data_IF_142031028255
#
_entry.id   IF_142031028255
#
_cell.length_a   1.000
_cell.length_b   1.000
_cell.length_c   1.000
_cell.angle_alpha   90.00
_cell.angle_beta   90.00
_cell.angle_gamma   90.00
#
_symmetry.space_group_name_H-M   'P 1'
#
loop_
_entity.id
_entity.type
_entity.pdbx_description
1 polymer ?
#
# COMPACT_ATOMS: atom_id res chain seq x y z
N UNK A 1 4.38 -9.71 -15.12
CA UNK A 1 4.79 -10.87 -14.44
C UNK A 1 3.50 -11.35 -13.99
N UNK A 2 2.77 -10.78 -12.89
CA UNK A 2 1.54 -11.41 -12.16
C UNK A 2 0.43 -12.16 -13.51
N UNK A 3 0.23 -11.08 -14.44
CA UNK A 3 -0.56 -11.74 -15.25
C UNK A 3 0.01 -13.30 -16.05
N UNK A 4 1.35 -13.42 -16.23
CA UNK A 4 1.50 -14.42 -16.85
C UNK A 4 1.78 -15.76 -15.74
N UNK A 5 2.00 -15.94 -14.28
CA UNK A 5 1.85 -16.55 -14.10
C UNK A 5 0.35 -17.09 -13.38
N UNK A 6 -0.82 -15.68 -13.94
CA UNK A 6 -1.82 -16.53 -13.52
C UNK A 6 -2.42 -16.66 -15.05
N UNK A 7 -1.94 -16.93 -16.10
CA UNK A 7 -1.96 -17.19 -17.09
C UNK A 7 -1.72 -19.04 -17.04
N UNK A 8 -0.22 -19.11 -16.57
CA UNK A 8 -0.01 -20.48 -16.23
C UNK A 8 -0.98 -21.60 -15.61
N UNK A 9 -1.05 -20.49 -14.41
CA UNK A 9 -2.35 -21.48 -13.34
C UNK A 9 -3.51 -21.89 -14.56
N UNK A 10 -4.07 -21.11 -14.82
CA UNK A 10 -5.33 -21.61 -16.19
C UNK A 10 -4.70 -22.75 -17.37
N UNK A 11 -3.73 -22.50 -17.70
CA UNK A 11 -2.97 -23.36 -18.57
C UNK A 11 -2.85 -25.15 -17.39
N UNK A 12 -2.45 -24.84 -17.03
CA UNK A 12 -2.17 -25.85 -16.02
C UNK A 12 -3.44 -26.83 -15.53
N UNK A 13 -4.45 -26.06 -15.01
CA UNK A 13 -5.49 -26.39 -14.76
C UNK A 13 -6.41 -26.99 -16.08
N UNK A 14 -6.28 -26.56 -17.63
CA UNK A 14 -6.97 -26.71 -18.47
C UNK A 14 -6.31 -28.50 -18.59
N UNK A 15 -5.65 -28.25 -18.50
CA UNK A 15 -4.36 -29.92 -18.82
C UNK A 15 -4.82 -30.70 -17.89
N UNK A 16 -4.80 -30.24 -16.58
CA UNK A 16 -5.65 -31.62 -15.82
C UNK A 16 -7.46 -31.73 -15.95
N UNK A 17 -7.82 -30.85 -16.43
CA UNK A 17 -8.93 -31.19 -17.07
C UNK A 17 -9.23 -32.30 -18.18
N UNK A 18 -8.10 -31.84 -19.55
CA UNK A 18 -8.11 -32.47 -20.67
C UNK A 18 -7.44 -34.02 -19.92
N UNK A 19 -6.75 -34.20 -19.28
CA UNK A 19 -6.21 -35.43 -19.09
C UNK A 19 -7.50 -35.90 -17.85
N UNK A 20 -8.08 -35.40 -17.48
CA UNK A 20 -8.89 -36.35 -16.43
C UNK A 20 -10.59 -36.40 -17.60
N UNK A 21 -10.32 -36.20 -18.72
CA UNK A 21 -11.85 -36.04 -19.57
C UNK A 21 -11.81 -37.22 -20.07
N UNK A 22 -11.27 -38.04 -20.03
CA UNK A 22 -11.40 -39.67 -20.93
C UNK A 22 -12.10 -40.69 -19.69
N UNK A 23 -11.82 -40.23 -18.02
CA UNK A 23 -11.96 -40.45 -17.27
C UNK A 23 -13.55 -40.33 -16.81
N UNK A 24 -14.25 -39.13 -17.11
CA UNK A 24 -15.65 -39.18 -16.65
C UNK A 24 -15.60 -39.36 -14.88
N UNK A 25 -15.41 -38.62 -14.39
CA UNK A 25 -15.03 -39.38 -12.83
C UNK A 25 -15.00 -40.32 -11.97
N UNK A 26 -14.30 -41.20 -13.45
CA UNK A 26 -14.01 -42.62 -12.75
C UNK A 26 -12.67 -43.42 -13.04
N UNK A 27 -11.72 -41.75 -12.45
CA UNK A 27 -10.34 -42.00 -12.40
C UNK A 27 -9.60 -42.65 -11.14
N UNK A 28 -8.95 -43.92 -11.77
CA UNK A 28 -8.61 -44.86 -10.33
C UNK A 28 -7.00 -44.65 -10.57
N UNK A 29 -6.10 -44.02 -9.85
CA UNK A 29 -5.03 -44.06 -9.57
C UNK A 29 -3.67 -44.84 -9.78
N UNK A 30 -4.41 -46.16 -9.38
CA UNK A 30 -3.60 -47.50 -9.58
C UNK A 30 -3.34 -48.31 -10.67
N UNK A 31 -4.89 -47.70 -11.51
CA UNK A 31 -4.11 -48.43 -12.72
C UNK A 31 -3.83 -47.80 -13.83
N UNK A 32 -3.16 -46.35 -13.78
CA UNK A 32 -2.49 -45.64 -14.55
C UNK A 32 -1.61 -44.23 -13.46
N UNK A 33 -0.36 -45.05 -12.96
CA UNK A 33 0.35 -44.43 -11.89
C UNK A 33 0.83 -43.14 -12.92
N UNK A 34 1.32 -43.02 -14.12
CA UNK A 34 1.76 -41.90 -15.00
C UNK A 34 0.90 -40.64 -15.42
N UNK A 35 -0.55 -40.95 -15.44
CA UNK A 35 -1.40 -39.81 -14.84
C UNK A 35 -1.40 -39.34 -13.77
N UNK A 36 -1.59 -40.57 -12.44
CA UNK A 36 -2.00 -39.75 -11.09
C UNK A 36 -0.33 -38.96 -10.81
N UNK A 37 0.33 -39.22 -11.27
CA UNK A 37 2.10 -38.60 -11.29
C UNK A 37 1.98 -37.23 -11.90
N UNK A 38 1.55 -36.74 -13.17
CA UNK A 38 1.27 -36.62 -14.15
C UNK A 38 0.28 -34.91 -13.36
N UNK A 39 -1.13 -35.42 -12.61
CA UNK A 39 -2.22 -34.58 -12.51
C UNK A 39 -1.17 -34.18 -10.80
N UNK A 40 -0.64 -34.91 -9.77
CA UNK A 40 0.61 -34.15 -8.53
C UNK A 40 0.84 -33.41 -9.01
N UNK A 41 2.40 -33.30 -9.77
CA UNK A 41 2.88 -32.52 -10.35
C UNK A 41 2.32 -31.32 -10.68
N UNK A 42 0.92 -31.24 -11.63
CA UNK A 42 0.41 -29.97 -11.67
C UNK A 42 -0.59 -29.45 -10.57
N UNK A 43 -0.99 -30.47 -10.21
CA UNK A 43 -1.45 -29.92 -9.03
C UNK A 43 -0.32 -28.73 -7.56
N UNK A 44 0.78 -29.46 -7.33
CA UNK A 44 1.88 -29.17 -7.10
C UNK A 44 2.03 -27.54 -6.97
N UNK A 45 2.24 -27.71 -8.92
CA UNK A 45 2.72 -26.44 -9.03
C UNK A 45 1.78 -25.22 -8.98
N UNK A 46 0.58 -25.50 -9.57
CA UNK A 46 -0.58 -24.53 -9.21
C UNK A 46 -0.66 -23.80 -7.82
N UNK A 47 -0.08 -25.16 -7.11
CA UNK A 47 -0.66 -24.62 -5.49
C UNK A 47 0.93 -23.62 -4.83
N UNK A 48 1.91 -24.49 -6.03
CA UNK A 48 2.93 -23.26 -5.61
C UNK A 48 2.73 -21.74 -6.48
N UNK A 49 2.50 -21.48 -7.19
CA UNK A 49 1.88 -20.21 -7.95
C UNK A 49 0.90 -19.53 -7.60
N UNK A 50 -0.20 -20.30 -6.64
CA UNK A 50 -0.78 -19.59 -5.77
C UNK A 50 -0.67 -19.46 -4.65
N UNK A 51 0.64 -19.87 -3.60
CA UNK A 51 0.89 -19.69 -2.54
C UNK A 51 2.11 -18.34 -2.78
N UNK A 52 2.92 -17.81 -4.27
CA UNK A 52 3.76 -16.96 -4.48
C UNK A 52 2.92 -15.70 -4.75
N UNK A 53 1.62 -15.93 -5.51
CA UNK A 53 1.02 -14.97 -5.77
C UNK A 53 0.31 -14.31 -4.56
N UNK A 54 -0.07 -15.19 -3.49
CA UNK A 54 -0.43 -14.36 -2.38
C UNK A 54 0.39 -13.94 -1.44
N UNK A 55 1.70 -14.44 -1.16
CA UNK A 55 2.45 -13.67 -0.63
C UNK A 55 3.17 -12.38 -1.08
N UNK A 56 2.79 -12.32 -2.59
CA UNK A 56 3.51 -11.24 -3.00
C UNK A 56 2.31 -9.95 -2.73
N UNK A 57 1.18 -10.32 -3.19
CA UNK A 57 0.00 -9.39 -2.56
C UNK A 57 -0.25 -8.98 -0.81
N UNK A 58 0.04 -10.38 -0.64
CA UNK A 58 0.01 -10.07 0.94
C UNK A 58 1.11 -8.55 1.74
N UNK A 59 2.29 -9.00 1.22
CA UNK A 59 3.71 -8.30 1.47
C UNK A 59 3.05 -6.75 0.88
N UNK A 60 2.52 -6.65 -0.25
CA UNK A 60 2.50 -5.53 -1.27
C UNK A 60 1.35 -4.73 -0.46
N UNK A 61 0.15 -5.62 -0.02
CA UNK A 61 -0.88 -4.84 0.98
C UNK A 61 -0.56 -4.23 2.25
N UNK A 62 0.75 -5.34 3.23
CA UNK A 62 1.02 -4.71 4.35
C UNK A 62 1.78 -3.14 4.02
N UNK A 63 2.05 -2.82 2.60
CA UNK A 63 3.37 -1.61 2.61
C UNK A 63 1.54 -0.84 2.14
N UNK A 64 0.98 -1.18 1.68
CA UNK A 64 -0.46 -0.09 1.21
C UNK A 64 -1.06 0.52 2.52
N UNK A 65 -1.75 -0.89 3.52
CA UNK A 65 -1.60 -0.29 5.15
C UNK A 65 -0.57 0.22 6.10
N UNK A 66 0.25 0.13 5.55
CA UNK A 66 1.77 0.94 6.69
C UNK A 66 1.25 2.33 6.21
N UNK A 67 1.49 2.73 4.97
CA UNK A 67 1.19 4.20 4.18
C UNK A 67 -0.01 4.63 4.75
N UNK A 68 -0.64 4.04 5.09
CA UNK A 68 -2.31 4.88 5.50
C UNK A 68 -1.97 5.23 7.13
N UNK A 69 -0.93 4.47 7.79
CA UNK A 69 -1.08 4.34 9.27
C UNK A 69 0.56 5.68 9.46
N UNK A 70 1.04 5.98 8.30
CA UNK A 70 1.86 6.85 8.30
C UNK A 70 0.96 8.30 7.73
N UNK A 71 0.05 8.35 7.72
CA UNK A 71 -0.64 9.51 6.93
C UNK A 71 -0.31 10.22 5.20
N UNK A 72 0.81 9.17 4.73
CA UNK A 72 0.87 9.39 3.39
C UNK A 72 -0.56 9.08 2.56
N UNK A 73 -0.66 10.64 2.04
CA UNK A 73 -2.16 10.13 0.53
C UNK A 73 -1.28 9.72 -0.56
N UNK A 74 -1.17 8.53 -0.63
CA UNK A 74 -0.73 8.05 -1.86
C UNK A 74 -1.09 8.55 -3.34
N UNK A 75 -2.87 8.98 -3.38
CA UNK A 75 -3.19 9.00 -4.84
C UNK A 75 -3.04 10.50 -4.66
N UNK A 76 -3.23 11.61 -3.71
CA UNK A 76 -2.24 13.01 -3.76
C UNK A 76 -0.78 12.99 -4.61
N UNK A 77 -0.53 11.84 -4.66
CA UNK A 77 0.92 12.06 -5.18
C UNK A 77 1.47 11.72 -6.27
N UNK A 78 -0.36 11.76 -6.98
CA UNK A 78 0.20 10.85 -8.31
C UNK A 78 -0.35 11.73 -9.20
N UNK A 79 -1.14 12.91 -8.83
CA UNK A 79 -2.06 13.84 -9.68
C UNK A 79 -0.86 14.54 -10.14
N UNK A 80 -0.47 14.64 -11.27
CA UNK A 80 0.42 15.79 -11.82
C UNK A 80 -0.21 17.38 -11.69
N UNK A 81 0.87 18.28 -10.69
CA UNK A 81 0.38 19.35 -10.13
C UNK A 81 -0.10 20.16 -11.95
N UNK A 82 -1.12 20.45 -12.07
CA UNK A 82 -1.58 20.94 -13.06
C UNK A 82 -1.39 22.51 -13.20
N UNK A 83 -0.56 22.30 -14.24
CA UNK A 83 0.60 23.64 -14.28
C UNK A 83 -0.40 24.97 -13.50
N UNK A 84 0.66 25.08 -12.39
CA UNK A 84 0.58 26.32 -12.00
C UNK A 84 2.05 26.75 -11.87
N UNK A 85 2.31 28.18 -12.42
CA UNK A 85 3.76 28.40 -12.33
C UNK A 85 4.82 28.40 -11.67
N UNK A 86 5.76 28.31 -11.48
CA UNK A 86 7.12 28.38 -11.42
C UNK A 86 7.61 28.52 -9.58
N UNK A 87 8.14 27.54 -8.96
CA UNK A 87 9.33 27.26 -8.04
C UNK A 87 10.02 25.84 -8.11
N UNK A 88 11.03 26.05 -7.93
CA UNK A 88 11.64 24.64 -8.24
C UNK A 88 11.30 23.87 -6.64
N UNK A 89 10.63 22.89 -6.94
CA UNK A 89 10.97 21.96 -6.12
C UNK A 89 11.91 20.92 -5.91
N UNK A 90 13.17 21.45 -5.03
CA UNK A 90 14.65 20.23 -4.33
C UNK A 90 14.25 18.90 -4.62
N UNK A 91 14.29 18.22 -5.00
CA UNK A 91 14.46 16.84 -4.75
C UNK A 91 14.40 16.10 -3.69
N UNK A 92 13.58 15.46 -3.08
CA UNK A 92 13.88 14.14 -2.70
C UNK A 92 13.24 13.40 -3.09
N UNK A 93 14.02 12.13 -3.27
CA UNK A 93 14.49 11.19 -4.60
C UNK A 93 13.84 10.43 -3.87
N UNK A 94 12.91 10.16 -4.54
CA UNK A 94 11.94 8.71 -4.50
C UNK A 94 11.43 8.15 -5.46
N UNK A 95 11.93 8.09 -7.00
CA UNK A 95 11.56 6.84 -7.89
C UNK A 95 10.32 6.99 -8.42
N UNK A 96 10.57 7.74 -10.09
CA UNK A 96 9.23 7.43 -11.14
C UNK A 96 8.15 6.97 -10.83
N UNK A 97 7.56 8.82 -11.44
CA UNK A 97 6.11 9.26 -11.76
C UNK A 97 5.31 8.36 -12.77
N UNK A 98 5.23 6.91 -12.38
CA UNK A 98 4.28 5.84 -13.08
C UNK A 98 3.53 5.32 -11.85
N UNK A 99 2.05 5.60 -11.90
CA UNK A 99 1.26 4.71 -11.00
C UNK A 99 1.44 3.70 -10.98
N UNK A 100 2.55 3.14 -9.86
CA UNK A 100 2.41 1.64 -9.67
C UNK A 100 1.60 0.93 -8.83
N UNK A 101 0.60 1.49 -8.42
CA UNK A 101 -0.76 0.99 -8.26
C UNK A 101 -1.51 0.37 -8.76
N UNK A 102 -2.54 -0.87 -9.04
CA UNK A 102 -3.59 -1.27 -10.32
C UNK A 102 -4.68 -0.62 -9.26
N UNK A 103 -5.51 -0.38 -10.39
CA UNK A 103 -6.49 0.25 -10.05
C UNK A 103 -7.51 -0.46 -8.52
N UNK A 104 -7.60 -1.56 -8.67
CA UNK A 104 -8.38 -2.89 -7.78
C UNK A 104 -7.07 -2.12 -6.19
N UNK A 105 -5.91 -1.90 -6.07
CA UNK A 105 -5.18 -1.51 -5.24
C UNK A 105 -5.46 -0.01 -4.65
N UNK A 106 -6.06 0.81 -5.71
CA UNK A 106 -6.02 2.38 -5.56
C UNK A 106 -7.56 1.98 -4.32
N UNK A 107 -8.45 1.52 -4.49
CA UNK A 107 -9.87 1.31 -4.56
C UNK A 107 -9.91 0.53 -2.50
N UNK A 108 -8.65 -0.24 -2.70
CA UNK A 108 -8.94 -0.90 -1.55
C UNK A 108 -7.63 -0.27 -0.49
N UNK A 109 -6.76 0.86 -0.93
CA UNK A 109 -6.27 1.87 0.25
C UNK A 109 -7.43 3.52 0.18
N UNK A 110 -8.67 3.31 -0.73
CA UNK A 110 -9.76 4.55 -0.26
C UNK A 110 -10.40 3.44 0.98
N UNK A 111 -10.66 2.02 0.76
CA UNK A 111 -11.78 1.28 1.75
C UNK A 111 -11.31 1.15 3.15
N UNK A 112 -9.38 1.45 3.11
CA UNK A 112 -9.39 1.02 4.32
C UNK A 112 -8.63 2.40 5.05
N UNK A 113 -8.27 3.38 4.41
CA UNK A 113 -8.44 4.82 4.89
C UNK A 113 -9.84 5.03 5.67
N UNK A 114 -11.16 4.71 4.80
CA UNK A 114 -12.22 5.02 5.45
C UNK A 114 -12.64 4.33 6.33
N UNK A 115 -11.84 3.11 6.50
CA UNK A 115 -12.46 1.74 7.85
C UNK A 115 -11.36 2.61 8.74
N UNK A 116 -10.07 3.26 8.82
CA UNK A 116 -8.94 3.54 9.88
C UNK A 116 -9.61 4.75 10.23
N UNK A 117 -10.49 5.65 9.24
CA UNK A 117 -10.86 7.23 9.57
C UNK A 117 -12.14 6.95 10.69
N UNK A 118 -13.15 5.62 10.34
CA UNK A 118 -13.79 5.48 11.07
C UNK A 118 -13.80 5.17 12.48
N UNK A 119 -12.17 4.48 12.62
CA UNK A 119 -11.91 3.24 13.92
C UNK A 119 -11.41 4.91 14.34
N UNK A 120 -10.57 5.54 13.89
CA UNK A 120 -9.98 7.00 14.59
C UNK A 120 -11.52 7.92 15.26
N UNK A 121 -12.26 7.99 14.61
CA UNK A 121 -13.16 8.75 14.91
C UNK A 121 -14.15 8.10 16.18
N UNK A 122 -13.76 6.40 16.72
CA UNK A 122 -13.67 6.19 17.76
C UNK A 122 -13.60 7.02 19.44
N UNK A 123 -11.75 7.39 18.81
CA UNK A 123 -11.09 7.97 19.91
C UNK A 123 -11.17 9.46 19.49
N UNK A 124 -11.45 10.22 19.92
CA UNK A 124 -11.49 11.96 19.68
C UNK A 124 -9.95 12.30 20.31
N UNK A 125 -9.86 11.34 21.65
CA UNK A 125 -8.82 11.74 22.15
C UNK A 125 -7.39 11.19 22.25
N UNK A 126 -7.31 10.63 20.77
CA UNK A 126 -6.38 9.65 21.16
C UNK A 126 -5.66 10.14 19.55
N UNK A 127 -4.91 10.13 18.99
CA UNK A 127 -4.70 9.72 17.57
C UNK A 127 -3.79 8.76 17.42
N UNK A 128 -4.13 8.19 16.53
CA UNK A 128 -3.85 6.59 16.76
C UNK A 128 -2.74 6.75 15.38
N UNK A 129 -2.36 7.50 14.65
CA UNK A 129 -1.55 7.73 13.60
C UNK A 129 -0.46 9.02 13.97
N UNK A 130 -0.08 9.15 15.36
CA UNK A 130 0.87 10.26 15.75
C UNK A 130 1.89 9.69 16.15
N UNK A 131 3.11 10.19 16.59
CA UNK A 131 4.16 9.71 16.83
C UNK A 131 4.20 8.59 17.83
N UNK A 132 5.14 7.62 17.16
CA UNK A 132 5.12 6.37 18.30
C UNK A 132 6.69 6.87 19.60
N UNK A 133 7.16 7.99 18.98
CA UNK A 133 8.76 8.56 19.66
C UNK A 133 7.74 9.09 20.77
N UNK A 134 8.11 8.76 22.17
CA UNK A 134 7.89 10.08 23.13
C UNK A 134 8.30 11.28 23.26
N UNK A 135 7.66 11.92 23.59
CA UNK A 135 7.87 13.62 23.52
C UNK A 135 8.68 13.72 24.79
N UNK A 136 9.89 14.34 24.22
CA UNK A 136 11.09 14.91 25.50
C UNK A 136 10.87 15.66 26.39
N UNK A 137 10.66 17.05 25.35
CA UNK A 137 10.15 18.37 26.21
C UNK A 137 8.74 18.25 25.26
N UNK A 138 8.15 19.69 25.96
CA UNK A 138 6.50 20.21 25.92
C UNK A 138 6.71 21.40 24.46
N UNK A 139 8.08 21.40 24.32
CA UNK A 139 8.45 22.57 23.40
C UNK A 139 9.90 22.34 22.50
N UNK A 140 9.31 22.18 21.36
CA UNK A 140 10.39 22.45 20.34
C UNK A 140 10.84 23.54 19.23
N UNK A 141 12.02 23.49 18.75
CA UNK A 141 12.70 24.73 17.92
C UNK A 141 12.51 24.22 16.48
N UNK A 142 11.89 24.34 15.58
CA UNK A 142 11.49 24.38 14.15
C UNK A 142 12.41 25.03 13.38
N UNK A 143 12.76 24.61 12.53
CA UNK A 143 13.35 25.09 11.27
C UNK A 143 12.47 25.30 9.96
N UNK A 144 12.03 25.98 9.19
CA UNK A 144 10.98 26.02 8.32
C UNK A 144 12.04 26.23 6.97
N UNK A 145 11.44 24.37 6.11
CA UNK A 145 12.35 24.18 5.15
C UNK A 145 11.86 24.77 3.92
N UNK A 146 10.61 24.81 3.82
CA UNK A 146 9.78 25.86 3.16
C UNK A 146 8.23 26.98 2.99
N UNK A 147 8.72 27.54 2.21
CA UNK A 147 7.31 28.95 2.76
C UNK A 147 6.26 27.91 2.59
N UNK A 148 5.22 28.06 3.57
CA UNK A 148 3.91 27.52 3.53
C UNK A 148 2.73 29.25 4.16
N UNK A 149 2.89 29.93 4.03
CA UNK A 149 2.46 31.50 4.54
C UNK A 149 1.86 30.98 6.23
N UNK A 150 0.48 31.72 6.01
CA UNK A 150 -0.33 31.45 7.33
C UNK A 150 -1.30 30.35 7.92
N UNK A 151 -0.60 29.31 8.83
CA UNK A 151 -1.46 28.70 9.17
C UNK A 151 -2.05 28.70 10.40
N UNK A 152 -2.84 28.42 10.69
CA UNK A 152 -4.31 28.53 11.38
C UNK A 152 -4.01 26.57 12.56
N UNK A 153 -3.71 27.02 13.78
CA UNK A 153 -3.62 26.19 14.83
C UNK A 153 -4.35 26.25 15.86
N UNK A 154 -4.57 24.96 16.61
CA UNK A 154 -5.32 25.45 18.14
C UNK A 154 -4.94 26.68 18.89
N UNK A 155 -3.40 27.07 19.03
CA UNK A 155 -3.35 27.82 20.00
C UNK A 155 -2.82 29.40 19.50
N UNK A 156 -3.88 29.22 18.12
CA UNK A 156 -3.55 30.72 17.10
C UNK A 156 -2.54 30.51 15.77
N UNK A 157 -2.49 31.87 15.13
CA UNK A 157 -1.63 31.82 13.93
C UNK A 157 -0.62 31.70 13.63
N UNK A 158 0.23 31.30 12.67
CA UNK A 158 1.59 30.64 12.92
C UNK A 158 2.17 30.94 11.14
N UNK A 159 2.76 32.32 11.37
CA UNK A 159 3.52 32.65 9.55
C UNK A 159 4.54 31.51 9.23
N UNK A 160 4.49 30.79 8.52
CA UNK A 160 5.70 29.74 8.11
C UNK A 160 6.80 30.52 6.83
N UNK A 161 7.70 30.95 7.24
CA UNK A 161 8.83 31.86 5.87
C UNK A 161 9.81 31.00 6.13
N UNK A 162 10.37 30.56 4.87
CA UNK A 162 11.67 29.54 4.10
C UNK A 162 12.62 30.19 5.34
N UNK A 163 12.92 29.08 5.63
CA UNK A 163 14.07 29.58 6.91
C UNK A 163 14.15 29.99 8.21
N UNK A 164 12.95 30.19 8.52
CA UNK A 164 12.64 30.94 9.89
C UNK A 164 12.46 29.88 11.11
N UNK A 165 12.84 30.00 12.29
CA UNK A 165 13.19 29.66 13.05
C UNK A 165 11.84 29.58 14.32
N UNK A 166 11.27 28.62 14.69
CA UNK A 166 9.94 28.99 15.35
C UNK A 166 10.33 27.88 16.63
N UNK A 167 9.92 28.47 18.00
CA UNK A 167 9.78 28.00 19.22
C UNK A 167 8.45 27.63 19.71
N UNK A 168 7.87 26.10 19.86
CA UNK A 168 6.58 25.90 19.32
C UNK A 168 6.00 24.66 20.36
N UNK A 169 4.84 24.44 20.75
CA UNK A 169 4.15 22.74 21.49
C UNK A 169 4.80 21.97 20.64
N UNK A 170 5.13 21.41 20.74
CA UNK A 170 5.37 20.02 20.02
C UNK A 170 4.15 19.37 19.58
N UNK A 171 3.09 19.36 20.73
CA UNK A 171 1.54 18.47 19.89
C UNK A 171 0.91 19.24 18.69
N UNK A 172 1.30 20.51 18.84
CA UNK A 172 0.84 21.70 17.20
C UNK A 172 1.51 20.90 15.77
N UNK A 173 2.52 20.11 16.16
CA UNK A 173 3.34 20.30 14.70
C UNK A 173 3.02 18.53 14.50
N UNK A 174 2.41 17.62 15.08
CA UNK A 174 2.25 16.23 15.13
C UNK A 174 0.79 15.86 14.98
N UNK A 175 -0.23 17.13 15.06
CA UNK A 175 -1.44 16.79 14.53
C UNK A 175 -1.35 17.51 13.30
#
# INVERSE_FOLDING_TARGET
>A
LVRSVAREVRDLDRDVNHLLTPFSGSFDPSQQPAIACALLVDHLCMRRNKRCLLAYHRVRTEKLEELCWTGIDVLEQQVPPAAEDGAQTVASSQSGNHSSLSPEEEEYFRQYSDLLAAYKGQWTDVDLTGALEPPKDLFIDVRVLKDAGEIQTEYGVINLTKNSQLYVRQGMWND
#
